data_IF_979417352986
#
_entry.id   IF_979417352986
#
_cell.length_a   1.000
_cell.length_b   1.000
_cell.length_c   1.000
_cell.angle_alpha   90.00
_cell.angle_beta   90.00
_cell.angle_gamma   90.00
#
_symmetry.space_group_name_H-M   'P 1'
#
loop_
_entity.id
_entity.type
_entity.pdbx_description
1 polymer ?
#
# COMPACT_ATOMS: atom_id res chain seq x y z
N UNK A 1 3.26 10.69 -20.71
CA UNK A 1 4.04 10.57 -19.66
C UNK A 1 3.29 9.83 -18.57
N UNK A 2 4.01 8.35 -18.79
CA UNK A 2 3.27 7.43 -17.98
C UNK A 2 4.23 7.76 -16.57
N UNK A 3 3.47 8.51 -15.82
CA UNK A 3 4.24 8.76 -14.25
C UNK A 3 3.95 7.05 -13.74
N UNK A 4 5.34 5.92 -13.56
CA UNK A 4 5.40 5.04 -12.84
C UNK A 4 4.61 5.13 -11.90
N UNK A 5 4.05 4.93 -11.08
CA UNK A 5 3.29 4.82 -9.67
C UNK A 5 4.29 3.74 -8.88
N UNK A 6 4.49 4.04 -7.64
CA UNK A 6 6.13 3.04 -6.65
C UNK A 6 5.21 2.44 -5.73
N UNK A 7 4.65 1.53 -5.35
CA UNK A 7 4.02 0.66 -4.46
C UNK A 7 4.74 0.06 -3.63
N UNK A 8 4.75 -0.45 -2.12
CA UNK A 8 5.28 -0.66 -1.51
C UNK A 8 4.68 -1.48 -0.30
N UNK A 9 4.42 -2.99 -0.54
CA UNK A 9 3.59 -3.52 0.22
C UNK A 9 4.26 -3.79 1.43
N UNK A 10 4.41 -3.11 2.66
CA UNK A 10 5.20 -3.60 3.93
C UNK A 10 4.51 -4.55 5.27
N UNK A 11 5.41 -5.69 5.43
CA UNK A 11 5.03 -6.70 6.35
C UNK A 11 5.45 -7.49 6.79
N UNK A 12 5.86 -7.85 8.30
CA UNK A 12 6.42 -8.45 9.29
C UNK A 12 5.84 -9.82 8.73
N UNK A 13 7.00 -11.34 8.30
CA UNK A 13 6.86 -12.42 8.38
C UNK A 13 5.41 -13.13 9.27
N UNK A 14 4.65 -14.09 8.54
CA UNK A 14 3.47 -14.46 8.80
C UNK A 14 2.50 -13.43 9.25
N UNK A 15 2.68 -12.26 8.86
CA UNK A 15 1.57 -11.54 9.04
C UNK A 15 -0.02 -11.88 8.30
N UNK A 16 -0.96 -11.96 9.19
CA UNK A 16 -2.16 -12.92 8.56
C UNK A 16 -2.81 -11.80 7.46
N UNK A 17 -2.59 -10.74 7.92
CA UNK A 17 -3.62 -9.25 7.27
C UNK A 17 -2.61 -8.79 5.98
N UNK A 18 -1.80 -9.53 5.81
CA UNK A 18 -0.81 -9.17 4.18
C UNK A 18 -1.34 -9.55 3.12
N UNK A 19 -2.58 -10.84 3.29
CA UNK A 19 -3.07 -11.70 2.04
C UNK A 19 -4.42 -10.89 1.83
N UNK A 20 -5.20 -9.95 2.74
CA UNK A 20 -6.40 -9.76 2.44
C UNK A 20 -5.63 -7.69 1.67
N UNK A 21 -4.55 -7.68 2.17
CA UNK A 21 -3.85 -6.15 1.98
C UNK A 21 -3.56 -6.03 0.23
N UNK A 22 -2.88 -7.29 -0.26
CA UNK A 22 -2.85 -7.46 -1.23
C UNK A 22 -4.11 -7.87 -2.49
N UNK A 23 -5.12 -8.54 -1.89
CA UNK A 23 -6.22 -8.69 -2.53
C UNK A 23 -6.26 -7.49 -2.93
N UNK A 24 -7.09 -6.34 -1.43
CA UNK A 24 -7.23 -4.99 -2.34
C UNK A 24 -6.68 -4.46 -2.84
N UNK A 25 -5.18 -4.37 -2.89
CA UNK A 25 -4.48 -3.59 -3.79
C UNK A 25 -4.68 -4.13 -5.59
N UNK A 26 -4.64 -5.21 -5.49
CA UNK A 26 -4.80 -6.20 -6.87
C UNK A 26 -6.40 -5.14 -7.37
N UNK A 27 -7.32 -5.12 -6.89
CA UNK A 27 -8.67 -4.67 -7.09
C UNK A 27 -8.71 -3.40 -7.85
N UNK A 28 -7.73 -2.37 -6.70
CA UNK A 28 -7.31 -1.13 -6.86
C UNK A 28 -6.63 -1.03 -8.24
N UNK A 29 -5.91 -1.63 -7.92
CA UNK A 29 -5.15 -1.56 -9.61
C UNK A 29 -6.00 -1.61 -10.78
N UNK A 30 -6.70 -3.28 -10.69
CA UNK A 30 -7.01 -3.47 -12.02
C UNK A 30 -8.25 -2.44 -12.65
N UNK A 31 -8.96 -1.65 -11.59
CA UNK A 31 -9.41 -0.43 -11.78
C UNK A 31 -8.87 0.87 -11.93
N UNK A 32 -7.45 0.74 -11.67
CA UNK A 32 -6.76 2.35 -12.29
C UNK A 32 -6.03 2.17 -13.77
N UNK A 33 -6.10 2.73 -14.10
CA UNK A 33 -6.00 2.97 -15.79
C UNK A 33 -3.79 3.47 -15.57
N UNK A 34 -3.76 2.90 -14.76
CA UNK A 34 -2.34 3.68 -14.38
C UNK A 34 -1.43 2.58 -14.26
N UNK A 35 -0.24 2.72 -14.68
CA UNK A 35 0.95 1.75 -14.92
C UNK A 35 1.83 1.48 -13.34
N UNK A 36 1.56 0.85 -12.71
CA UNK A 36 2.11 1.13 -10.99
C UNK A 36 3.19 -0.49 -10.60
N UNK A 37 4.28 -0.04 -10.22
CA UNK A 37 5.13 -0.75 -9.69
C UNK A 37 5.09 -1.65 -8.66
N UNK A 38 4.52 -2.81 -8.40
CA UNK A 38 4.34 -3.17 -6.54
C UNK A 38 5.51 -4.01 -6.39
N UNK A 39 6.36 -3.94 -5.04
CA UNK A 39 7.26 -4.25 -4.52
C UNK A 39 6.86 -4.93 -3.14
N UNK A 40 7.27 -6.28 -2.74
CA UNK A 40 6.87 -6.74 -1.17
C UNK A 40 8.21 -6.57 -0.51
N UNK A 41 8.28 -6.31 0.59
CA UNK A 41 9.29 -6.04 1.86
C UNK A 41 8.61 -6.34 3.09
N UNK A 42 9.33 -7.73 2.99
CA UNK A 42 9.81 -8.09 4.63
C UNK A 42 10.15 -7.75 5.54
N UNK A 43 10.01 -7.28 6.69
CA UNK A 43 10.41 -6.53 7.81
C UNK A 43 10.28 -6.06 9.09
N UNK A 44 10.79 -5.35 9.83
CA UNK A 44 10.20 -4.73 11.07
C UNK A 44 9.52 -4.00 10.51
N UNK A 45 8.28 -3.34 9.79
CA UNK A 45 7.54 -2.58 9.70
C UNK A 45 6.17 -2.57 10.61
N UNK A 46 5.28 -1.40 10.18
CA UNK A 46 3.55 -1.72 10.85
C UNK A 46 3.20 -2.34 10.07
N UNK A 47 2.51 -3.53 10.20
CA UNK A 47 2.13 -4.29 9.74
C UNK A 47 0.79 -4.58 9.02
N UNK A 48 0.25 -4.81 7.90
CA UNK A 48 0.14 -4.45 6.71
C UNK A 48 0.30 -2.33 6.57
N UNK A 49 1.44 -2.64 5.53
CA UNK A 49 1.44 -0.51 5.34
C UNK A 49 1.52 -0.98 3.75
N UNK A 50 0.66 -0.34 2.87
CA UNK A 50 0.50 0.20 1.83
C UNK A 50 1.34 1.44 1.65
N UNK A 51 2.48 1.25 1.37
CA UNK A 51 3.26 2.87 0.90
C UNK A 51 2.82 2.99 -0.57
N UNK A 52 2.15 4.30 -1.40
CA UNK A 52 2.35 4.58 -2.40
C UNK A 52 3.40 5.64 -3.02
N UNK A 53 3.60 5.79 -3.50
CA UNK A 53 4.74 7.65 -3.71
C UNK A 53 5.95 7.41 -2.58
N UNK A 54 5.96 6.62 -1.63
CA UNK A 54 6.21 6.91 -0.05
C UNK A 54 5.69 7.20 0.67
N UNK A 55 4.21 7.46 0.65
CA UNK A 55 3.28 7.84 1.75
C UNK A 55 2.27 6.63 2.14
N UNK A 56 1.76 6.58 3.08
CA UNK A 56 0.72 5.25 3.66
C UNK A 56 -0.57 5.59 2.32
N UNK A 57 -0.95 4.70 2.34
CA UNK A 57 -2.17 4.41 1.55
C UNK A 57 -3.55 5.42 2.22
N UNK A 58 -3.28 4.92 3.67
CA UNK A 58 -4.37 6.03 4.95
C UNK A 58 -3.61 7.30 5.18
N UNK A 59 -2.89 8.26 4.27
CA UNK A 59 -2.69 9.28 4.26
C UNK A 59 -1.33 9.37 5.72
N UNK A 60 -1.22 8.33 6.53
CA UNK A 60 -0.38 8.38 7.70
C UNK A 60 1.18 9.11 6.92
N UNK A 61 2.18 9.85 7.84
CA UNK A 61 3.37 9.33 7.72
C UNK A 61 4.14 7.68 7.93
N UNK A 62 5.21 7.36 6.87
CA UNK A 62 5.44 5.94 7.19
C UNK A 62 6.27 6.03 8.30
N UNK A 63 5.57 5.08 9.27
CA UNK A 63 6.09 4.74 10.61
C UNK A 63 7.14 3.61 10.53
N UNK A 64 8.15 3.80 11.29
CA UNK A 64 9.39 2.91 11.31
C UNK A 64 9.49 2.16 12.49
N UNK A 65 8.17 1.91 13.16
CA UNK A 65 8.50 0.81 13.99
C UNK A 65 7.49 -0.22 14.01
N UNK A 66 7.72 -1.45 14.61
CA UNK A 66 7.22 -2.64 14.31
C UNK A 66 5.52 -2.25 15.38
N UNK A 67 4.98 -2.66 14.36
CA UNK A 67 3.28 -2.45 14.89
C UNK A 67 2.31 -3.31 14.37
N UNK A 68 1.28 -4.24 14.78
CA UNK A 68 0.31 -4.72 14.45
C UNK A 68 -1.07 -3.71 14.19
N UNK A 69 -0.90 -3.17 12.72
CA UNK A 69 -2.33 -2.47 11.93
C UNK A 69 -3.03 -3.36 11.80
N UNK A 70 -4.18 -2.78 12.43
CA UNK A 70 -5.64 -3.67 11.81
C UNK A 70 -6.49 -2.46 10.81
N UNK A 71 -5.79 -1.44 11.32
CA UNK A 71 -6.45 -0.60 10.14
C UNK A 71 -5.70 -1.16 8.34
N UNK A 72 -6.55 -1.39 7.91
CA UNK A 72 -6.19 -1.91 6.30
C UNK A 72 -6.91 -0.47 5.33
N UNK A 73 -6.10 -0.20 4.06
CA UNK A 73 -7.00 0.84 3.25
C UNK A 73 -7.92 0.10 2.26
N UNK A 74 -8.66 0.54 2.20
CA UNK A 74 -9.88 0.25 1.61
C UNK A 74 -9.67 0.43 -0.02
N UNK A 75 -9.88 0.13 -0.75
CA UNK A 75 -10.05 0.25 -2.67
C UNK A 75 -9.91 1.85 -2.87
N UNK A 76 -11.41 2.46 -2.49
CA UNK A 76 -10.84 4.10 -2.49
C UNK A 76 -9.67 4.73 -1.81
N UNK A 77 -9.33 4.27 -0.79
CA UNK A 77 -8.02 4.91 -0.05
C UNK A 77 -6.72 4.98 -1.04
N UNK A 78 -7.02 3.18 -1.45
CA UNK A 78 -5.78 3.01 -2.22
C UNK A 78 -6.13 3.43 -3.79
N UNK A 79 -7.38 4.14 -4.54
CA UNK A 79 -7.51 4.73 -5.58
C UNK A 79 -7.22 6.26 -5.48
N UNK A 80 -7.36 6.65 -4.12
CA UNK A 80 -7.09 8.07 -4.34
C UNK A 80 -5.70 8.68 -4.09
N UNK A 81 -5.04 7.84 -3.31
CA UNK A 81 -3.44 7.26 -3.33
C UNK A 81 -2.75 7.80 -4.38
N UNK A 82 -3.58 6.64 -4.95
CA UNK A 82 -3.17 6.34 -6.73
C UNK A 82 -3.31 7.95 -8.01
N UNK A 83 -4.02 8.95 -7.02
CA UNK A 83 -3.76 9.88 -7.93
C UNK A 83 -2.70 11.17 -7.95
N UNK A 84 -2.25 11.93 -8.81
CA UNK A 84 -1.88 12.49 -8.41
C UNK A 84 -1.95 13.74 -7.79
N UNK A 85 -1.27 14.19 -6.70
CA UNK A 85 -1.49 15.85 -6.02
C UNK A 85 -2.06 17.02 -7.10
N UNK A 86 -2.93 17.23 -6.60
CA UNK A 86 -3.59 18.44 -7.76
C UNK A 86 -2.79 19.31 -7.21
#
# INVERSE_FOLDING_TARGET
MNDTVTIELRYVPDCPLVGQARATLRSALARAETTAHVEERVGDYPSPTLAINGRDALGHPLETHECCRLDLPTEPQILDALQPPQ
#
